data_IF_725989727214
#
_entry.id   IF_725989727214
#
_cell.length_a   1.000
_cell.length_b   1.000
_cell.length_c   1.000
_cell.angle_alpha   90.00
_cell.angle_beta   90.00
_cell.angle_gamma   90.00
#
_symmetry.space_group_name_H-M   'P 1'
#
loop_
_entity.id
_entity.type
_entity.pdbx_description
1 polymer ?
#
# COMPACT_ATOMS: atom_id res chain seq x y z
N UNK A 1 10.19 -15.70 21.76
CA UNK A 1 9.26 -15.11 21.07
C UNK A 1 9.32 -14.92 19.59
N UNK A 2 8.96 -15.59 19.17
CA UNK A 2 9.33 -15.72 17.49
C UNK A 2 8.66 -14.60 16.92
N UNK A 3 9.85 -13.36 16.56
CA UNK A 3 9.35 -12.68 15.49
C UNK A 3 9.14 -13.45 14.32
N UNK A 4 7.95 -13.41 13.68
CA UNK A 4 7.43 -13.76 12.66
C UNK A 4 7.68 -12.92 11.62
N UNK A 5 9.19 -13.30 11.03
CA UNK A 5 8.94 -13.01 9.53
C UNK A 5 8.16 -13.79 8.45
N UNK A 6 6.60 -12.61 8.19
CA UNK A 6 5.93 -12.83 7.26
C UNK A 6 6.32 -12.38 6.07
N UNK A 7 7.32 -13.19 4.96
CA UNK A 7 8.02 -13.18 3.50
C UNK A 7 7.34 -12.24 2.94
N UNK A 8 5.77 -12.51 3.00
CA UNK A 8 4.69 -12.31 2.07
C UNK A 8 3.69 -10.92 3.41
N UNK A 9 3.35 -9.45 3.22
CA UNK A 9 2.88 -9.04 3.90
C UNK A 9 1.61 -8.44 3.07
N UNK A 10 1.58 -8.72 1.74
CA UNK A 10 0.26 -9.03 1.12
C UNK A 10 0.22 -9.75 -0.73
N UNK A 11 0.12 -11.24 -0.11
CA UNK A 11 0.92 -12.20 -1.17
C UNK A 11 -0.48 -11.90 -2.67
N UNK A 12 -1.19 -11.09 -2.50
CA UNK A 12 -2.02 -10.50 -3.30
C UNK A 12 -2.09 -9.93 -4.63
N UNK A 13 -1.26 -8.65 -3.88
CA UNK A 13 -0.58 -7.55 -4.60
C UNK A 13 0.97 -7.70 -5.21
N UNK A 14 1.37 -8.56 -4.69
CA UNK A 14 2.78 -9.42 -4.73
C UNK A 14 2.99 -10.33 -5.95
N UNK A 15 2.21 -11.35 -5.47
CA UNK A 15 1.90 -12.42 -7.10
C UNK A 15 1.33 -11.47 -7.99
N UNK A 16 0.23 -10.39 -8.11
CA UNK A 16 -0.28 -9.76 -8.99
C UNK A 16 1.23 -9.37 -9.82
N UNK A 17 2.01 -8.56 -9.22
CA UNK A 17 3.20 -7.89 -9.91
C UNK A 17 3.94 -8.99 -10.45
N UNK A 18 4.59 -9.98 -9.64
CA UNK A 18 5.29 -11.38 -9.81
C UNK A 18 4.97 -11.93 -11.20
N UNK A 19 2.92 -12.15 -11.57
CA UNK A 19 2.78 -12.49 -12.17
C UNK A 19 2.67 -11.66 -13.74
N UNK A 20 2.97 -10.31 -14.03
CA UNK A 20 2.74 -9.44 -14.59
C UNK A 20 4.48 -9.33 -15.14
N UNK A 21 5.31 -9.33 -14.25
CA UNK A 21 7.02 -9.43 -14.66
C UNK A 21 7.44 -11.17 -15.23
N UNK A 22 6.97 -11.53 -15.09
CA UNK A 22 6.95 -13.38 -15.37
C UNK A 22 6.10 -13.20 -16.20
N UNK A 23 5.11 -12.66 -17.11
CA UNK A 23 4.50 -12.62 -18.27
C UNK A 23 5.51 -11.98 -19.49
N UNK A 24 5.68 -10.35 -18.79
CA UNK A 24 7.04 -9.98 -19.65
C UNK A 24 7.78 -10.09 -20.43
N UNK A 25 8.72 -11.48 -19.01
CA UNK A 25 10.14 -12.10 -19.52
C UNK A 25 9.45 -12.84 -20.40
N UNK A 26 8.70 -13.85 -19.81
CA UNK A 26 8.44 -15.11 -21.01
C UNK A 26 7.94 -14.66 -22.63
N UNK A 27 7.55 -12.98 -22.36
CA UNK A 27 6.91 -13.10 -23.82
C UNK A 27 8.61 -12.48 -24.39
N UNK A 28 9.40 -11.85 -23.83
CA UNK A 28 10.71 -11.52 -24.25
C UNK A 28 11.62 -12.77 -24.54
N UNK A 29 11.31 -13.82 -23.74
CA UNK A 29 12.35 -14.78 -24.15
C UNK A 29 11.91 -15.85 -25.36
N UNK A 30 10.55 -15.58 -25.84
CA UNK A 30 10.17 -15.90 -26.44
C UNK A 30 10.32 -15.22 -28.21
N UNK A 31 10.69 -13.68 -27.57
CA UNK A 31 10.90 -12.98 -29.19
C UNK A 31 12.54 -13.26 -29.48
N UNK A 32 13.18 -13.63 -28.73
CA UNK A 32 14.40 -13.77 -28.51
C UNK A 32 14.80 -14.73 -29.51
N UNK A 33 13.94 -16.07 -28.86
CA UNK A 33 14.32 -17.62 -29.77
C UNK A 33 13.53 -17.15 -30.93
N UNK A 34 12.06 -16.46 -31.35
CA UNK A 34 11.81 -16.21 -32.49
C UNK A 34 12.71 -15.47 -33.75
N UNK A 35 13.25 -14.35 -33.15
CA UNK A 35 14.21 -13.25 -34.16
C UNK A 35 15.89 -14.69 -33.87
N UNK A 36 16.13 -15.41 -33.09
CA UNK A 36 17.37 -15.88 -33.40
C UNK A 36 17.34 -16.96 -34.34
N UNK A 37 15.65 -17.89 -34.40
CA UNK A 37 15.22 -19.03 -35.78
C UNK A 37 15.12 -17.88 -36.66
N UNK A 38 14.63 -16.84 -37.08
CA UNK A 38 13.98 -16.02 -38.18
C UNK A 38 15.61 -16.01 -38.66
N UNK A 39 17.07 -15.33 -37.54
CA UNK A 39 18.45 -15.31 -38.67
C UNK A 39 18.85 -16.88 -38.63
N UNK A 40 18.41 -17.71 -38.19
CA UNK A 40 19.10 -18.68 -38.89
C UNK A 40 18.20 -19.16 -40.08
N UNK A 41 17.20 -18.94 -40.07
CA UNK A 41 16.37 -19.43 -41.80
C UNK A 41 17.01 -18.62 -42.69
N UNK A 42 17.52 -17.08 -42.01
CA UNK A 42 17.67 -16.39 -43.59
C UNK A 42 19.31 -16.50 -44.40
N UNK A 43 20.39 -16.98 -42.91
CA UNK A 43 21.53 -16.74 -43.27
C UNK A 43 22.23 -17.76 -43.36
N UNK A 44 21.63 -19.26 -42.69
CA UNK A 44 22.51 -19.98 -43.18
C UNK A 44 21.80 -21.56 -44.29
N UNK A 45 23.37 -21.84 -44.35
CA UNK A 45 23.48 -21.94 -46.23
C UNK A 45 22.49 -23.54 -46.11
N UNK A 46 21.78 -23.59 -46.88
CA UNK A 46 21.24 -24.44 -48.01
C UNK A 46 19.84 -25.44 -46.92
N UNK A 47 19.05 -25.65 -47.93
CA UNK A 47 17.92 -26.07 -47.47
C UNK A 47 17.65 -26.72 -45.51
N UNK A 48 17.91 -25.98 -44.55
CA UNK A 48 17.53 -26.23 -43.44
C UNK A 48 16.15 -26.63 -42.87
N UNK A 49 15.81 -27.60 -42.42
CA UNK A 49 14.91 -27.71 -41.89
C UNK A 49 14.53 -27.07 -40.34
N UNK A 50 13.32 -26.05 -40.14
CA UNK A 50 12.75 -25.24 -39.54
C UNK A 50 13.27 -26.08 -38.10
N UNK A 51 12.88 -27.49 -37.92
CA UNK A 51 13.28 -28.33 -36.25
C UNK A 51 15.20 -28.05 -36.30
N UNK A 52 15.79 -27.86 -37.49
CA UNK A 52 17.31 -27.70 -37.56
C UNK A 52 17.51 -26.08 -36.85
N UNK A 53 16.95 -24.93 -37.48
CA UNK A 53 17.16 -23.99 -36.89
C UNK A 53 16.53 -23.55 -35.94
N UNK A 54 15.54 -24.26 -35.32
CA UNK A 54 15.45 -24.15 -33.85
C UNK A 54 16.62 -24.80 -32.65
N UNK A 55 16.85 -26.05 -33.10
CA UNK A 55 17.92 -26.69 -31.83
C UNK A 55 19.45 -25.70 -32.35
N UNK A 56 19.43 -24.70 -32.90
CA UNK A 56 20.87 -24.05 -33.59
C UNK A 56 20.59 -23.06 -32.70
N UNK A 57 19.37 -22.30 -33.44
CA UNK A 57 19.44 -20.96 -32.47
C UNK A 57 19.21 -21.13 -30.51
N UNK A 58 18.98 -22.34 -30.49
CA UNK A 58 18.55 -22.50 -29.01
C UNK A 58 20.01 -22.79 -28.18
N UNK A 59 21.20 -23.65 -28.57
CA UNK A 59 22.50 -23.92 -28.46
C UNK A 59 23.06 -22.50 -28.76
N UNK A 60 22.97 -21.46 -29.71
CA UNK A 60 23.61 -20.01 -29.88
C UNK A 60 23.09 -19.47 -28.69
N UNK A 61 21.79 -19.63 -28.23
CA UNK A 61 21.47 -18.55 -27.16
C UNK A 61 21.18 -18.86 -26.00
N UNK A 62 21.92 -20.56 -25.58
CA UNK A 62 21.90 -20.82 -24.02
C UNK A 62 22.35 -20.08 -23.50
N UNK A 63 23.56 -19.66 -23.35
CA UNK A 63 24.30 -19.02 -22.75
C UNK A 63 23.37 -17.29 -22.00
N UNK A 64 23.04 -17.02 -23.02
CA UNK A 64 21.37 -15.69 -22.84
C UNK A 64 21.18 -16.24 -21.84
N UNK A 65 19.82 -17.34 -22.19
CA UNK A 65 19.06 -17.97 -21.44
C UNK A 65 19.48 -18.43 -20.33
N UNK A 66 20.35 -19.07 -20.43
CA UNK A 66 21.20 -19.31 -18.74
C UNK A 66 21.12 -18.30 -17.90
N UNK A 67 21.59 -17.01 -18.45
CA UNK A 67 21.65 -15.82 -18.12
C UNK A 67 20.21 -15.28 -17.20
N UNK A 68 19.38 -14.98 -18.18
CA UNK A 68 17.80 -14.73 -17.85
C UNK A 68 17.79 -15.61 -17.11
N UNK A 69 17.81 -16.92 -16.76
CA UNK A 69 16.81 -17.80 -15.90
C UNK A 69 17.34 -17.29 -14.63
N UNK A 70 19.00 -17.08 -14.62
CA UNK A 70 19.76 -16.89 -13.28
C UNK A 70 19.42 -15.62 -12.85
N UNK A 71 19.00 -14.30 -13.08
CA UNK A 71 18.52 -13.26 -12.81
C UNK A 71 17.18 -13.34 -12.27
N UNK A 72 16.17 -14.28 -12.62
CA UNK A 72 14.86 -14.51 -12.21
C UNK A 72 15.10 -14.29 -10.60
N UNK A 73 15.48 -15.35 -10.04
CA UNK A 73 15.58 -14.98 -8.41
C UNK A 73 16.02 -13.67 -7.84
N UNK A 74 17.24 -12.67 -8.78
CA UNK A 74 17.31 -11.42 -8.54
C UNK A 74 16.31 -10.64 -8.67
N UNK A 75 15.48 -10.90 -9.37
CA UNK A 75 14.42 -9.62 -9.41
C UNK A 75 13.67 -10.00 -8.57
N UNK A 76 12.88 -11.50 -8.81
CA UNK A 76 11.79 -11.70 -8.14
C UNK A 76 12.48 -11.06 -6.09
N UNK A 77 13.48 -11.48 -6.00
CA UNK A 77 13.78 -10.63 -4.69
C UNK A 77 13.76 -9.31 -4.67
N UNK A 78 14.24 -8.38 -5.93
CA UNK A 78 14.04 -6.96 -5.35
C UNK A 78 12.80 -6.67 -5.81
N UNK A 79 12.07 -7.09 -6.46
CA UNK A 79 10.58 -6.95 -6.56
C UNK A 79 9.67 -6.78 -4.96
N UNK A 80 10.23 -8.16 -4.59
CA UNK A 80 9.76 -8.77 -3.12
C UNK A 80 9.61 -7.24 -2.35
N UNK A 81 11.23 -7.42 -1.95
CA UNK A 81 11.85 -6.30 -1.07
C UNK A 81 10.89 -4.75 -1.40
N UNK A 82 11.07 -4.55 -2.27
CA UNK A 82 10.16 -2.78 -2.37
C UNK A 82 8.87 -3.20 -2.58
N UNK A 83 7.92 -3.89 -2.54
CA UNK A 83 6.82 -4.55 -2.55
C UNK A 83 6.44 -4.71 -1.01
N UNK A 84 7.46 -4.74 0.10
CA UNK A 84 7.81 -4.76 1.31
C UNK A 84 7.45 -3.39 1.70
N UNK A 85 8.34 -2.73 1.55
CA UNK A 85 8.43 -1.42 1.79
C UNK A 85 7.61 -0.20 1.50
N UNK A 86 6.22 -0.80 0.48
CA UNK A 86 5.39 -0.44 0.15
C UNK A 86 3.76 -0.57 0.60
N UNK A 87 3.48 -2.24 0.86
CA UNK A 87 2.16 -2.42 1.89
C UNK A 87 2.64 -2.38 3.22
N UNK A 88 3.70 -2.72 3.60
CA UNK A 88 4.03 -2.55 5.43
C UNK A 88 3.65 -1.12 5.29
N UNK A 89 4.19 0.37 5.64
CA UNK A 89 2.98 1.63 5.84
C UNK A 89 1.81 1.26 5.66
N UNK A 90 1.02 0.94 4.69
CA UNK A 90 -0.13 0.99 4.10
C UNK A 90 -0.87 0.01 5.57
N UNK A 91 -0.24 -0.99 5.63
CA UNK A 91 -1.35 -1.85 6.31
C UNK A 91 -0.86 -1.61 8.19
N UNK A 92 -0.48 -0.48 8.07
CA UNK A 92 -0.03 0.01 9.33
C UNK A 92 -1.16 1.52 9.22
N UNK A 93 -1.15 2.16 8.58
CA UNK A 93 -2.05 3.34 8.17
C UNK A 93 -3.43 2.66 8.41
N UNK A 94 -3.54 1.49 7.49
CA UNK A 94 -5.19 0.55 7.65
C UNK A 94 -5.80 0.24 9.16
N UNK A 95 -4.67 -0.13 9.83
CA UNK A 95 -5.01 -0.48 11.57
C UNK A 95 -5.26 0.77 11.91
N UNK A 96 -4.47 2.06 11.98
CA UNK A 96 -4.51 3.21 12.14
C UNK A 96 -5.98 3.88 12.31
N UNK A 97 -6.20 3.79 10.74
CA UNK A 97 -7.75 4.45 10.41
C UNK A 97 -8.93 3.33 11.03
N UNK A 98 -8.89 2.22 10.84
CA UNK A 98 -9.64 1.28 12.00
C UNK A 98 -10.08 1.70 13.52
N UNK A 99 -8.95 1.72 14.00
CA UNK A 99 -9.04 2.13 15.46
C UNK A 99 -9.74 3.33 15.54
N UNK A 100 -9.10 4.55 14.70
CA UNK A 100 -10.02 5.61 14.79
C UNK A 100 -11.39 5.65 14.12
N UNK A 101 -11.79 4.84 13.07
CA UNK A 101 -13.61 4.16 13.62
C UNK A 101 -14.17 3.96 14.76
N UNK A 102 -13.32 2.77 15.48
CA UNK A 102 -13.74 2.33 16.81
C UNK A 102 -14.19 3.44 17.62
N UNK A 103 -13.68 4.94 17.27
CA UNK A 103 -13.55 5.62 18.09
C UNK A 103 -11.94 6.01 19.13
N UNK A 104 -11.44 5.39 18.70
CA UNK A 104 -9.69 5.09 19.46
C UNK A 104 -9.43 6.28 19.21
N UNK A 105 -7.92 6.82 19.99
CA UNK A 105 -7.24 7.94 19.58
C UNK A 105 -6.22 7.38 19.25
N UNK A 106 -6.00 7.88 18.05
CA UNK A 106 -4.54 7.45 17.38
C UNK A 106 -3.82 8.34 17.52
N UNK A 107 -2.46 7.67 18.19
CA UNK A 107 -0.99 8.28 17.83
C UNK A 107 -0.45 8.80 16.95
N UNK A 108 0.60 9.98 16.45
CA UNK A 108 1.18 10.08 15.48
C UNK A 108 1.72 9.51 14.39
N UNK A 109 1.32 8.94 13.40
CA UNK A 109 1.78 8.61 12.00
C UNK A 109 3.06 8.52 11.77
N UNK A 110 3.76 7.38 12.19
CA UNK A 110 5.59 7.47 11.44
C UNK A 110 6.03 6.25 10.59
N UNK A 111 6.09 6.69 9.21
CA UNK A 111 6.77 5.47 8.84
C UNK A 111 8.68 5.33 9.10
N UNK A 112 8.93 4.25 8.77
CA UNK A 112 10.46 3.98 9.09
C UNK A 112 11.32 5.01 7.55
N UNK A 113 12.42 5.50 7.68
CA UNK A 113 13.42 6.75 6.76
C UNK A 113 13.68 5.19 5.58
N UNK A 114 13.09 5.73 4.44
CA UNK A 114 13.41 5.41 3.16
C UNK A 114 12.13 4.45 3.22
N UNK A 115 10.61 4.40 3.70
CA UNK A 115 9.52 4.48 2.79
C UNK A 115 8.97 5.41 2.49
N UNK A 116 8.10 4.75 0.98
CA UNK A 116 7.78 5.23 -0.12
C UNK A 116 6.28 6.44 0.58
N UNK A 117 6.03 6.10 1.79
CA UNK A 117 4.66 6.72 2.26
C UNK A 117 4.69 7.83 3.04
N UNK A 118 6.22 8.35 3.36
CA UNK A 118 6.39 9.20 4.32
C UNK A 118 5.28 10.83 4.40
N UNK A 119 5.40 11.14 3.28
CA UNK A 119 4.31 12.39 2.85
C UNK A 119 3.06 12.01 3.26
N UNK A 120 2.64 10.78 2.97
CA UNK A 120 1.34 10.63 3.57
C UNK A 120 0.92 10.51 5.13
N UNK A 121 2.06 9.96 5.50
CA UNK A 121 2.26 10.01 7.26
C UNK A 121 2.24 11.37 7.18
N UNK A 122 3.44 12.38 6.50
CA UNK A 122 3.02 13.43 7.42
C UNK A 122 1.28 14.25 7.15
N UNK A 123 0.96 14.00 5.92
CA UNK A 123 -0.70 14.47 5.44
C UNK A 123 -1.61 14.10 6.67
N UNK A 124 -1.81 12.69 6.48
CA UNK A 124 -2.46 11.87 8.13
C UNK A 124 -2.50 12.60 9.19
N UNK A 125 -1.19 12.80 9.70
CA UNK A 125 -0.81 13.82 10.99
C UNK A 125 -1.33 14.95 10.94
N UNK A 126 -1.52 15.74 9.91
CA UNK A 126 -2.20 17.40 10.02
C UNK A 126 -3.57 17.04 9.49
N UNK A 127 -4.19 15.89 9.14
CA UNK A 127 -5.28 15.85 8.83
C UNK A 127 -6.11 15.29 10.33
N UNK A 128 -5.33 14.38 11.15
CA UNK A 128 -5.54 14.11 12.75
C UNK A 128 -5.79 14.95 13.60
N UNK A 129 -4.71 16.30 13.17
CA UNK A 129 -4.55 17.23 14.24
C UNK A 129 -5.64 18.15 14.35
N UNK A 130 -6.27 18.42 12.81
CA UNK A 130 -7.52 18.95 12.82
C UNK A 130 -8.54 18.95 12.99
N UNK A 131 -8.91 17.30 12.76
CA UNK A 131 -9.81 16.53 13.37
C UNK A 131 -9.92 16.17 14.54
N UNK A 132 -9.05 16.82 15.87
CA UNK A 132 -9.27 16.40 17.05
C UNK A 132 -9.45 17.77 17.87
N UNK A 133 -8.78 18.72 17.20
CA UNK A 133 -9.18 20.03 17.36
C UNK A 133 -10.36 20.31 17.29
N UNK A 134 -11.10 20.28 16.22
CA UNK A 134 -12.32 20.40 15.70
C UNK A 134 -13.22 19.29 16.57
N UNK A 135 -12.92 18.45 16.92
CA UNK A 135 -13.69 17.32 17.91
C UNK A 135 -13.66 18.27 19.69
N UNK A 136 -12.26 18.20 19.96
CA UNK A 136 -12.47 19.12 20.99
C UNK A 136 -13.05 20.29 21.12
N UNK A 137 -13.61 21.45 20.40
CA UNK A 137 -14.07 22.65 20.24
C UNK A 137 -15.54 22.26 19.95
N UNK A 138 -16.10 21.00 19.39
CA UNK A 138 -17.30 20.51 19.55
C UNK A 138 -17.61 19.76 20.85
N UNK A 139 -17.27 19.39 21.90
CA UNK A 139 -17.52 19.55 23.12
C UNK A 139 -17.09 20.22 23.99
N UNK A 140 -16.32 21.44 24.15
CA UNK A 140 -16.21 22.73 24.63
C UNK A 140 -17.30 23.55 24.64
N UNK A 141 -18.36 23.65 23.14
CA UNK A 141 -19.14 24.30 22.80
C UNK A 141 -20.65 23.58 23.84
N UNK A 142 -20.42 22.12 23.70
CA UNK A 142 -21.76 21.52 23.98
C UNK A 142 -21.76 21.48 25.57
N UNK A 143 -20.47 21.56 26.30
CA UNK A 143 -20.45 21.68 27.84
C UNK A 143 -20.55 23.22 28.06
N UNK A 144 -20.51 24.49 27.05
CA UNK A 144 -20.87 25.43 27.24
C UNK A 144 -22.39 25.67 27.40
N UNK A 145 -23.00 25.50 25.73
CA UNK A 145 -24.49 25.24 26.26
C UNK A 145 -25.39 25.00 27.01
N UNK A 146 -24.84 23.35 27.51
CA UNK A 146 -25.44 22.89 28.84
C UNK A 146 -25.52 23.90 29.80
N UNK A 147 -24.27 24.45 30.18
CA UNK A 147 -24.56 25.48 31.40
C UNK A 147 -25.09 26.34 31.43
N UNK A 148 -25.29 26.89 30.30
CA UNK A 148 -26.24 27.76 29.73
C UNK A 148 -27.58 28.08 29.86
N UNK A 149 -28.11 26.53 29.45
CA UNK A 149 -29.33 26.18 29.47
C UNK A 149 -29.52 25.68 31.22
N UNK A 150 -28.80 25.27 31.78
CA UNK A 150 -29.09 24.68 33.41
C UNK A 150 -29.05 25.91 33.79
N UNK A 151 -28.07 27.28 33.52
CA UNK A 151 -28.67 28.53 34.26
C UNK A 151 -29.51 29.15 33.89
N UNK A 152 -29.85 28.74 32.85
CA UNK A 152 -31.78 29.77 32.16
C UNK A 152 -32.93 28.98 33.21
N UNK A 153 -32.75 27.85 33.18
CA UNK A 153 -33.68 26.72 34.16
C UNK A 153 -33.93 27.34 35.64
N UNK A 154 -32.52 27.64 35.91
CA UNK A 154 -32.55 28.07 37.69
C UNK A 154 -33.12 29.41 37.92
N UNK A 155 -32.83 30.29 36.47
CA UNK A 155 -33.56 31.49 36.53
C UNK A 155 -34.58 31.76 36.76
N UNK A 156 -35.40 31.01 35.60
CA UNK A 156 -36.43 30.54 35.35
C UNK A 156 -37.42 30.06 36.69
N UNK A 157 -36.83 29.41 37.30
CA UNK A 157 -37.32 28.35 38.58
C UNK A 157 -37.56 29.71 39.98
N UNK A 158 -36.44 30.50 39.50
CA UNK A 158 -36.53 31.89 40.95
C UNK A 158 -37.87 32.77 40.70
N UNK A 159 -37.66 33.23 39.51
CA UNK A 159 -38.85 33.97 38.74
C UNK A 159 -40.42 33.20 39.05
N UNK A 160 -40.76 32.02 39.11
CA UNK A 160 -41.83 31.63 39.29
C UNK A 160 -42.22 31.59 40.72
N UNK A 161 -41.09 30.99 41.62
CA UNK A 161 -41.10 31.28 43.32
C UNK A 161 -41.33 32.57 43.63
N UNK A 162 -40.65 33.78 42.97
CA UNK A 162 -41.39 35.26 43.76
C UNK A 162 -42.48 35.60 43.07
N UNK A 163 -42.95 34.81 42.14
CA UNK A 163 -44.33 35.06 41.49
C UNK A 163 -45.25 34.94 42.70
N UNK A 164 -45.23 33.48 43.03
CA UNK A 164 -46.14 32.92 43.97
C UNK A 164 -46.05 33.25 45.88
N UNK A 165 -45.23 33.97 46.10
CA UNK A 165 -44.74 34.51 46.68
C UNK A 165 -45.38 35.64 47.09
N UNK A 166 -45.79 36.60 46.19
CA UNK A 166 -46.54 38.31 45.79
C UNK A 166 -47.87 38.28 45.81
N UNK A 167 -48.50 36.56 46.05
CA UNK A 167 -50.22 36.39 46.07
C UNK A 167 -50.59 36.24 47.72
#
# INVERSE_FOLDING_TARGET
MSQRSRFFVDPKVQMAIIRRMMMHWSLTVLALLAIGIGVQMVYAPGNQSVWQAIARSFGAQAPLLCLMFMLIPVYVWDIVKLSHRFAGPMLRLRGILNELADGGRATQLKFRPGDFWQDTATDFNRFYKEHIDLKNRCEELQNELKLLTDRGADAASIDVEADEITV
#
